data_IF_585544424037
#
_entry.id   IF_585544424037
#
_cell.length_a   1.000
_cell.length_b   1.000
_cell.length_c   1.000
_cell.angle_alpha   90.00
_cell.angle_beta   90.00
_cell.angle_gamma   90.00
#
_symmetry.space_group_name_H-M   'P 1'
#
loop_
_entity.id
_entity.type
_entity.pdbx_description
1 polymer ?
#
# COMPACT_ATOMS: atom_id res chain seq x y z
N UNK A 1 44.48 11.64 5.97
CA UNK A 1 43.49 11.47 6.97
C UNK A 1 41.92 12.38 6.89
N UNK A 2 42.18 13.58 6.89
CA UNK A 2 41.15 14.60 7.08
C UNK A 2 40.43 14.29 5.75
N UNK A 3 41.39 14.27 4.71
CA UNK A 3 39.95 14.08 3.20
C UNK A 3 39.29 12.38 3.03
N UNK A 4 40.66 11.15 3.69
CA UNK A 4 39.87 10.11 3.48
C UNK A 4 38.67 9.88 4.82
N UNK A 5 38.53 10.69 5.79
CA UNK A 5 37.50 10.96 6.67
C UNK A 5 36.51 11.54 5.93
N UNK A 6 36.28 12.50 5.20
CA UNK A 6 35.38 13.53 4.41
C UNK A 6 34.89 12.40 3.52
N UNK A 7 35.66 11.75 2.72
CA UNK A 7 35.35 10.34 1.24
C UNK A 7 34.34 9.49 2.21
N UNK A 8 34.86 8.89 2.93
CA UNK A 8 34.03 7.54 3.51
C UNK A 8 32.75 8.18 4.41
N UNK A 9 32.47 9.50 4.75
CA UNK A 9 31.49 9.88 5.28
C UNK A 9 30.43 10.26 3.94
N UNK A 10 30.89 11.09 3.15
CA UNK A 10 30.26 10.97 1.69
C UNK A 10 30.05 9.83 1.09
N UNK A 11 30.84 8.79 1.25
CA UNK A 11 30.17 7.75 0.92
C UNK A 11 28.78 6.98 1.58
N UNK A 12 29.08 6.93 2.73
CA UNK A 12 27.89 6.73 3.70
C UNK A 12 26.96 7.33 3.65
N UNK A 13 26.69 8.39 3.39
CA UNK A 13 25.93 9.60 3.33
C UNK A 13 25.16 8.70 1.77
N UNK A 14 25.98 9.33 0.70
CA UNK A 14 25.45 8.81 -0.45
C UNK A 14 24.74 6.69 -0.72
N UNK A 15 25.73 5.64 0.55
CA UNK A 15 24.82 4.95 0.66
C UNK A 15 23.28 4.58 1.02
N UNK A 16 23.50 5.75 2.29
CA UNK A 16 22.39 6.00 3.17
C UNK A 16 21.05 6.97 2.10
N UNK A 17 21.43 7.28 1.01
CA UNK A 17 20.15 8.29 -0.10
C UNK A 17 19.92 6.98 -0.70
N UNK A 18 21.08 6.09 -1.54
CA UNK A 18 20.63 4.82 -2.04
C UNK A 18 19.97 3.67 -1.64
N UNK A 19 19.95 3.50 -0.01
CA UNK A 19 19.43 3.05 0.16
C UNK A 19 18.10 3.30 0.40
N UNK A 20 18.09 4.50 1.23
CA UNK A 20 16.67 5.56 1.47
C UNK A 20 15.44 5.01 0.18
N UNK A 21 16.74 5.90 -1.12
CA UNK A 21 15.53 5.95 -2.38
C UNK A 21 15.07 4.58 -2.82
N UNK A 22 16.29 3.39 -2.46
CA UNK A 22 15.89 1.86 -2.91
C UNK A 22 14.71 0.92 -2.08
N UNK A 23 14.41 0.95 -0.75
CA UNK A 23 13.41 0.63 -0.06
C UNK A 23 12.13 2.00 -0.20
N UNK A 24 12.35 3.12 -0.04
CA UNK A 24 11.01 4.15 -0.43
C UNK A 24 10.41 3.64 -1.53
N UNK A 25 11.25 3.46 -2.74
CA UNK A 25 10.62 3.12 -4.08
C UNK A 25 9.50 1.82 -3.87
N UNK A 26 10.17 0.74 -3.24
CA UNK A 26 9.14 -0.25 -3.25
C UNK A 26 8.18 -0.49 -2.66
N UNK A 27 8.57 -0.05 -1.38
CA UNK A 27 7.30 -0.51 -0.25
C UNK A 27 7.23 -1.75 0.38
N UNK A 28 7.54 -2.19 1.39
CA UNK A 28 7.32 -3.43 2.09
C UNK A 28 6.07 -4.23 1.73
N UNK A 29 5.82 -4.93 0.38
CA UNK A 29 5.00 -6.47 0.55
C UNK A 29 4.79 -7.59 1.81
N UNK A 30 3.56 -7.71 1.96
CA UNK A 30 3.17 -8.52 2.70
C UNK A 30 2.11 -9.45 2.01
N UNK A 31 1.98 -10.68 2.40
CA UNK A 31 0.95 -11.45 2.54
C UNK A 31 0.12 -11.44 3.94
N UNK A 32 -1.17 -11.05 3.83
CA UNK A 32 -1.97 -11.08 4.69
C UNK A 32 -3.16 -11.90 4.48
N UNK A 33 -4.04 -13.04 6.01
CA UNK A 33 -4.93 -13.71 5.44
C UNK A 33 -5.68 -13.11 6.55
N UNK A 34 -6.88 -12.89 5.71
CA UNK A 34 -8.23 -11.87 6.35
C UNK A 34 -7.93 -10.94 7.01
N UNK A 35 -8.82 -9.98 7.03
CA UNK A 35 -8.26 -8.72 7.89
C UNK A 35 -9.62 -9.02 9.38
N UNK A 36 -9.41 -7.95 10.42
CA UNK A 36 -10.17 -7.83 11.58
C UNK A 36 -11.50 -7.40 11.60
N UNK A 37 -11.11 -5.77 10.98
CA UNK A 37 -12.06 -4.81 11.14
C UNK A 37 -11.88 -3.68 9.80
N UNK A 38 -12.88 -3.41 9.63
CA UNK A 38 -12.53 -1.88 8.54
C UNK A 38 -13.40 -1.06 9.67
N UNK A 39 -12.65 0.41 9.87
CA UNK A 39 -13.26 1.60 10.79
C UNK A 39 -13.44 2.79 9.59
N UNK A 40 -13.86 3.48 9.56
CA UNK A 40 -13.83 4.89 8.85
C UNK A 40 -12.94 5.76 10.17
N UNK A 41 -12.35 6.91 9.34
CA UNK A 41 -11.69 8.33 10.22
C UNK A 41 -12.37 9.87 10.15
N UNK A 42 -12.28 10.62 10.79
CA UNK A 42 -12.66 11.97 10.23
C UNK A 42 -12.26 12.48 8.78
N UNK A 43 -11.50 12.17 8.46
CA UNK A 43 -11.12 12.35 6.89
C UNK A 43 -12.02 11.93 6.07
N UNK A 44 -13.28 10.29 6.43
CA UNK A 44 -14.04 9.73 5.40
C UNK A 44 -12.67 8.49 5.31
N UNK A 45 -11.37 8.61 5.09
CA UNK A 45 -10.13 6.97 4.78
C UNK A 45 -10.59 5.87 5.68
N UNK A 46 -10.67 4.98 4.52
CA UNK A 46 -10.70 3.87 5.14
C UNK A 46 -9.21 3.22 6.42
N UNK A 47 -9.82 2.59 7.03
CA UNK A 47 -8.48 1.90 8.16
C UNK A 47 -9.12 0.62 8.11
N UNK A 48 -7.92 -0.36 7.90
CA UNK A 48 -7.84 -1.63 7.83
C UNK A 48 -7.34 -2.34 9.09
N UNK A 49 -7.62 -3.08 9.75
CA UNK A 49 -7.32 -3.41 11.03
C UNK A 49 -6.82 -4.83 10.85
N UNK A 50 -5.29 -5.27 10.77
CA UNK A 50 -4.94 -6.63 10.33
C UNK A 50 -4.47 -7.81 11.39
N UNK A 51 -4.43 -8.90 11.76
CA UNK A 51 -3.56 -9.26 12.39
C UNK A 51 -2.21 -9.50 11.99
N UNK A 52 -1.16 -9.05 12.83
CA UNK A 52 0.11 -9.18 12.48
C UNK A 52 1.21 -9.92 13.42
N UNK A 53 1.69 -11.20 12.68
CA UNK A 53 2.59 -12.37 13.40
C UNK A 53 3.44 -11.54 13.59
N UNK A 54 4.27 -11.30 14.69
CA UNK A 54 5.45 -10.89 15.11
C UNK A 54 6.20 -11.85 15.78
N UNK A 55 7.86 -11.79 15.97
CA UNK A 55 8.43 -13.16 15.80
C UNK A 55 7.74 -14.50 15.43
N UNK A 56 6.81 -14.78 14.57
CA UNK A 56 5.98 -16.00 14.64
C UNK A 56 5.20 -16.23 15.93
N UNK A 57 5.31 -15.82 17.29
CA UNK A 57 4.46 -16.23 18.30
C UNK A 57 3.53 -15.02 18.79
N UNK A 58 3.65 -14.13 18.62
CA UNK A 58 2.86 -12.66 19.03
C UNK A 58 1.92 -12.42 17.76
N UNK A 59 0.84 -12.60 18.11
CA UNK A 59 -0.34 -12.12 17.42
C UNK A 59 -0.77 -10.14 18.11
N UNK A 60 -0.59 -9.75 17.16
CA UNK A 60 -0.60 -7.97 17.40
C UNK A 60 -1.24 -7.17 16.31
N UNK A 61 -2.39 -6.62 16.82
CA UNK A 61 -3.32 -5.86 16.02
C UNK A 61 -2.27 -4.83 15.58
N UNK A 62 -2.47 -4.41 13.61
CA UNK A 62 -2.12 -3.31 13.48
C UNK A 62 -2.72 -2.61 12.68
N UNK A 63 -3.46 -1.63 12.54
CA UNK A 63 -4.23 -0.79 11.84
C UNK A 63 -3.32 0.18 10.92
N UNK A 64 -3.96 0.63 8.88
CA UNK A 64 -3.18 0.89 8.54
C UNK A 64 -4.49 2.15 7.35
N UNK A 65 -3.88 3.14 7.19
CA UNK A 65 -4.66 3.82 6.54
C UNK A 65 -4.58 3.61 5.14
N UNK A 66 -5.77 3.05 4.24
CA UNK A 66 -5.80 2.88 2.93
C UNK A 66 -5.14 4.31 1.92
N UNK A 67 -4.11 4.00 1.54
CA UNK A 67 -3.58 5.28 0.62
C UNK A 67 -4.42 5.27 -0.85
N UNK A 68 -4.56 6.81 -0.92
CA UNK A 68 -5.29 7.10 -2.42
C UNK A 68 -6.79 7.31 -2.36
N UNK A 69 -7.28 7.05 -1.14
CA UNK A 69 -9.03 6.74 -1.30
C UNK A 69 -9.79 7.17 -0.06
N UNK A 70 -10.93 7.43 -0.66
CA UNK A 70 -11.72 7.99 0.78
C UNK A 70 -13.41 7.16 0.32
N UNK A 71 -14.19 7.49 1.20
CA UNK A 71 -15.27 6.69 1.41
C UNK A 71 -16.41 7.80 0.74
N UNK A 72 -16.97 7.38 -0.70
CA UNK A 72 -17.91 8.21 -1.14
C UNK A 72 -19.05 7.82 -0.16
N UNK A 73 -19.90 7.19 0.11
CA UNK A 73 -21.01 6.76 0.39
C UNK A 73 -21.25 6.21 2.00
N UNK A 74 -20.70 5.02 2.14
CA UNK A 74 -21.14 4.32 3.51
C UNK A 74 -19.62 3.62 3.73
N UNK A 75 -19.62 3.42 5.07
CA UNK A 75 -18.42 2.14 5.48
C UNK A 75 -18.71 0.87 5.20
N UNK A 76 -20.55 0.58 5.06
CA UNK A 76 -20.98 -0.50 4.93
C UNK A 76 -20.66 -1.38 3.68
N UNK A 77 -20.66 -0.38 3.05
CA UNK A 77 -20.28 -1.00 1.11
C UNK A 77 -19.17 -1.29 1.29
N UNK A 78 -18.08 -0.67 1.80
CA UNK A 78 -16.69 -1.13 2.21
C UNK A 78 -16.42 -1.98 3.22
N UNK A 79 -17.18 -2.06 4.27
CA UNK A 79 -16.88 -3.64 4.83
C UNK A 79 -17.78 -4.83 4.18
N UNK A 80 -18.85 -4.84 3.46
CA UNK A 80 -19.36 -5.80 3.09
C UNK A 80 -18.79 -6.52 1.37
N UNK A 81 -17.63 -5.14 0.81
CA UNK A 81 -17.11 -5.75 0.08
C UNK A 81 -15.64 -6.47 0.31
N UNK A 82 -15.03 -5.65 1.60
CA UNK A 82 -14.15 -6.42 2.27
C UNK A 82 -14.55 -7.88 2.84
N UNK A 83 -15.17 -8.35 3.12
CA UNK A 83 -15.76 -9.51 3.49
C UNK A 83 -16.18 -10.52 2.48
N UNK A 84 -16.55 -9.83 1.21
CA UNK A 84 -16.44 -11.09 0.31
C UNK A 84 -15.14 -11.08 -0.23
N UNK A 85 -13.93 -10.40 -0.89
CA UNK A 85 -13.16 -10.14 -1.35
C UNK A 85 -12.04 -10.67 -0.49
N UNK A 86 -11.58 -10.06 1.37
CA UNK A 86 -10.51 -10.24 1.56
C UNK A 86 -10.39 -10.99 3.33
N UNK A 87 -11.85 -11.38 3.79
CA UNK A 87 -12.13 -12.29 4.67
C UNK A 87 -11.45 -14.09 4.78
N UNK A 88 -11.71 -14.60 3.76
CA UNK A 88 -11.24 -15.64 3.61
C UNK A 88 -10.33 -15.58 2.07
N UNK A 89 -9.60 -15.01 2.50
CA UNK A 89 -8.91 -14.60 1.53
C UNK A 89 -6.99 -14.48 1.42
N UNK A 90 -5.73 -14.97 1.25
CA UNK A 90 -5.16 -14.25 1.07
C UNK A 90 -4.24 -12.73 0.30
N UNK A 91 -4.35 -11.50 0.48
CA UNK A 91 -4.25 -10.58 -0.16
C UNK A 91 -2.56 -10.10 0.21
N UNK A 92 -2.17 -9.17 -0.89
CA UNK A 92 -0.86 -8.08 -0.43
C UNK A 92 -1.18 -6.92 -0.16
N UNK A 93 -0.81 -7.09 1.03
CA UNK A 93 -0.42 -5.70 2.01
C UNK A 93 0.81 -4.84 1.16
N UNK A 94 0.70 -3.62 0.82
CA UNK A 94 2.36 -3.18 0.79
C UNK A 94 2.18 -1.91 1.52
N UNK A 95 2.98 -1.91 2.50
CA UNK A 95 3.13 -0.53 3.31
C UNK A 95 3.46 0.49 2.76
N UNK A 96 3.04 1.62 2.46
CA UNK A 96 3.60 2.64 1.79
C UNK A 96 4.13 3.75 2.69
N UNK A 97 5.11 4.96 2.90
CA UNK A 97 5.51 5.89 3.63
C UNK A 97 4.11 6.83 3.13
N UNK A 98 3.98 7.72 4.55
CA UNK A 98 3.12 8.13 4.77
C UNK A 98 3.82 9.94 4.02
N UNK A 99 2.92 10.78 4.05
CA UNK A 99 3.00 11.91 3.40
C UNK A 99 4.12 12.77 3.49
N UNK A 100 4.40 12.79 4.64
CA UNK A 100 5.44 13.80 5.38
C UNK A 100 6.25 13.07 6.25
N UNK A 101 7.30 13.94 6.86
CA UNK A 101 8.38 13.34 7.63
C UNK A 101 7.82 13.15 8.93
N UNK A 102 7.12 13.59 9.17
CA UNK A 102 6.14 13.45 10.61
C UNK A 102 4.67 13.28 10.75
N UNK A 103 4.46 12.62 9.23
CA UNK A 103 3.46 11.53 9.48
C UNK A 103 3.60 10.22 9.89
N UNK A 104 3.38 9.83 11.32
CA UNK A 104 3.35 8.51 11.42
C UNK A 104 2.76 7.09 11.42
N UNK A 105 1.62 8.21 10.41
CA UNK A 105 0.45 7.18 10.10
C UNK A 105 0.92 6.00 8.99
N UNK A 106 0.49 4.88 9.22
CA UNK A 106 1.08 3.56 8.69
C UNK A 106 0.07 3.46 7.19
N UNK A 107 0.34 4.10 6.08
CA UNK A 107 -0.26 3.71 5.07
C UNK A 107 0.44 2.87 4.44
N UNK A 108 -1.26 1.92 3.59
CA UNK A 108 -1.08 0.81 2.87
C UNK A 108 -1.91 0.95 2.05
N UNK A 109 -1.29 -0.27 0.67
CA UNK A 109 -2.85 -0.65 -0.46
C UNK A 109 -2.31 -2.19 -0.81
N UNK A 110 -3.52 -1.92 -0.39
CA UNK A 110 -3.85 -3.76 -0.87
C UNK A 110 -4.07 -4.28 -2.17
N UNK A 111 -3.56 -5.29 -2.79
CA UNK A 111 -3.81 -6.21 -3.71
C UNK A 111 -3.74 -7.60 -3.84
N UNK A 112 -4.48 -7.97 -4.92
CA UNK A 112 -4.90 -9.48 -4.94
C UNK A 112 -4.04 -9.66 -5.94
N UNK A 113 -3.31 -10.93 -5.59
CA UNK A 113 -2.39 -12.14 -6.54
C UNK A 113 -3.29 -12.40 -7.89
N UNK A 114 -2.81 -11.80 -8.88
CA UNK A 114 -3.92 -11.86 -10.25
C UNK A 114 -2.57 -12.44 -11.12
N UNK A 115 -1.61 -13.50 -10.81
CA UNK A 115 -0.70 -13.79 -11.43
C UNK A 115 -0.66 -15.32 -12.40
N UNK A 116 -0.24 -15.20 -13.56
CA UNK A 116 0.16 -16.61 -14.81
C UNK A 116 0.65 -17.52 -13.90
N UNK A 117 -0.28 -18.51 -14.34
CA UNK A 117 0.90 -19.79 -13.96
C UNK A 117 2.44 -19.95 -13.81
N UNK A 118 2.73 -19.05 -14.53
CA UNK A 118 4.90 -19.33 -14.53
C UNK A 118 4.98 -18.39 -13.18
N UNK A 119 4.47 -17.53 -12.84
CA UNK A 119 5.04 -16.86 -11.71
C UNK A 119 3.95 -16.67 -10.60
N UNK A 120 2.99 -18.34 -10.04
CA UNK A 120 2.54 -18.81 -9.02
C UNK A 120 3.55 -18.82 -7.98
N UNK A 121 4.94 -19.44 -8.14
CA UNK A 121 5.97 -19.92 -7.19
C UNK A 121 6.80 -18.55 -7.09
N UNK A 122 6.52 -17.53 -7.87
CA UNK A 122 7.59 -16.07 -7.17
C UNK A 122 7.56 -15.88 -5.31
N UNK A 123 8.42 -15.09 -5.03
CA UNK A 123 7.71 -14.35 -4.04
C UNK A 123 7.41 -13.23 -4.50
N UNK A 124 6.34 -12.83 -3.29
CA UNK A 124 5.62 -11.50 -3.62
C UNK A 124 6.41 -10.86 -3.88
N UNK A 125 7.66 -10.74 -3.46
CA UNK A 125 8.54 -9.27 -3.48
C UNK A 125 9.54 -8.95 -4.84
N UNK A 126 9.58 -10.24 -5.72
CA UNK A 126 9.60 -10.17 -7.04
C UNK A 126 8.41 -10.36 -7.75
N UNK A 127 7.25 -10.21 -7.49
CA UNK A 127 6.49 -9.90 -8.79
C UNK A 127 5.87 -8.91 -9.18
N UNK A 128 6.00 -8.83 -10.37
CA UNK A 128 5.93 -7.84 -11.30
C UNK A 128 4.05 -7.16 -10.52
N UNK A 129 4.50 -5.47 -10.84
CA UNK A 129 3.28 -4.87 -10.75
C UNK A 129 2.16 -5.36 -11.42
N UNK A 130 2.14 -5.75 -12.44
CA UNK A 130 1.61 -6.58 -13.76
C UNK A 130 0.76 -6.99 -13.03
N UNK A 131 1.31 -8.42 -12.39
CA UNK A 131 0.73 -9.61 -11.46
C UNK A 131 -0.11 -9.14 -10.46
N UNK A 132 -0.32 -8.12 -10.09
CA UNK A 132 -1.27 -7.56 -8.88
C UNK A 132 -1.92 -6.61 -9.15
N UNK A 133 -3.34 -7.20 -8.73
CA UNK A 133 -5.14 -6.73 -9.24
C UNK A 133 -4.82 -5.27 -8.01
N UNK A 134 -4.95 -4.06 -8.16
CA UNK A 134 -5.31 -3.45 -7.14
C UNK A 134 -6.59 -3.27 -7.29
N UNK A 135 -6.94 -3.13 -6.00
CA UNK A 135 -8.36 -3.33 -5.02
C UNK A 135 -9.29 -2.03 -5.12
N UNK A 136 -7.91 -0.57 -5.07
CA UNK A 136 -8.53 0.60 -5.83
C UNK A 136 -10.02 0.36 -7.06
N UNK A 137 -8.93 0.00 -7.70
CA UNK A 137 -9.78 0.04 -9.08
C UNK A 137 -11.35 -0.73 -9.02
N UNK A 138 -11.51 -1.72 -8.53
CA UNK A 138 -12.59 -2.66 -8.68
C UNK A 138 -13.61 -1.47 -7.33
N UNK A 139 -13.03 -0.83 -6.01
CA UNK A 139 -13.74 -0.68 -5.39
C UNK A 139 -14.42 0.56 -5.96
N UNK A 140 -13.55 1.66 -7.50
CA UNK A 140 -13.90 2.81 -8.13
C UNK A 140 -15.13 2.48 -9.00
N UNK A 141 -15.08 1.41 -9.60
CA UNK A 141 -16.19 0.66 -10.85
C UNK A 141 -17.73 0.31 -9.65
N UNK A 142 -17.19 -0.23 -8.78
CA UNK A 142 -18.99 -0.27 -7.77
C UNK A 142 -19.06 1.11 -6.88
N UNK A 143 -18.34 2.06 -7.45
CA UNK A 143 -18.50 3.43 -7.03
C UNK A 143 -18.87 3.52 -5.64
N UNK A 144 -17.76 2.73 -4.80
CA UNK A 144 -18.26 3.02 -3.14
C UNK A 144 -16.83 3.46 -2.52
N UNK A 145 -16.48 4.39 -3.28
CA UNK A 145 -15.04 4.88 -3.29
C UNK A 145 -14.66 6.42 -3.90
N UNK A 146 -13.74 7.23 -4.02
CA UNK A 146 -13.07 8.20 -4.38
C UNK A 146 -12.13 8.00 -4.10
N UNK A 147 -11.50 8.75 -5.24
CA UNK A 147 -9.64 9.17 -5.20
C UNK A 147 -9.29 10.76 -4.39
N UNK A 148 -8.45 10.22 -4.03
CA UNK A 148 -7.85 11.45 -3.19
C UNK A 148 -6.41 11.60 -3.74
N UNK A 149 -6.48 13.21 -4.32
CA UNK A 149 -5.90 13.48 -5.26
C UNK A 149 -4.42 14.12 -4.27
N UNK A 150 -4.45 14.29 -3.09
CA UNK A 150 -3.93 14.74 -2.16
C UNK A 150 -2.71 13.49 -2.00
N UNK A 151 -3.10 12.60 -1.96
CA UNK A 151 -2.62 11.22 -2.01
C UNK A 151 -1.13 11.34 -2.61
N UNK A 152 -1.69 11.73 -3.90
CA UNK A 152 -0.55 11.30 -5.03
C UNK A 152 0.56 12.24 -5.40
N UNK A 153 1.34 11.95 -4.73
CA UNK A 153 3.18 13.72 -4.44
C UNK A 153 4.33 13.20 -5.46
N UNK A 154 4.04 12.03 -5.71
CA UNK A 154 5.37 11.52 -6.81
C UNK A 154 5.06 11.90 -8.05
N UNK A 155 5.61 12.27 -8.65
CA UNK A 155 5.32 12.09 -10.40
C UNK A 155 5.12 10.82 -10.99
N UNK A 156 5.66 9.57 -10.37
CA UNK A 156 5.30 8.10 -10.80
C UNK A 156 3.79 7.84 -10.35
N UNK A 157 3.09 8.36 -9.02
CA UNK A 157 1.93 8.09 -8.28
C UNK A 157 1.23 9.00 -9.24
N UNK A 158 1.41 10.65 -9.64
CA UNK A 158 0.75 11.68 -10.26
C UNK A 158 0.64 11.09 -11.87
N UNK A 159 1.38 10.07 -12.28
CA UNK A 159 1.49 9.71 -14.11
C UNK A 159 0.33 8.38 -13.52
N UNK A 160 0.17 7.40 -13.16
CA UNK A 160 -0.99 6.38 -12.45
C UNK A 160 -1.97 6.98 -11.91
N UNK A 161 -2.18 8.17 -11.44
CA UNK A 161 -3.73 8.98 -11.05
C UNK A 161 -4.53 9.34 -12.49
N UNK A 162 -3.67 9.59 -13.11
CA UNK A 162 -3.95 10.02 -14.30
C UNK A 162 -4.40 9.34 -15.54
N UNK A 163 -4.16 7.86 -15.52
CA UNK A 163 -4.39 6.40 -16.25
C UNK A 163 -5.78 5.78 -15.27
N UNK A 164 -5.75 5.97 -14.05
CA UNK A 164 -7.02 5.62 -13.28
C UNK A 164 -7.91 6.61 -13.94
N UNK A 165 -7.93 7.90 -13.73
CA UNK A 165 -9.03 9.08 -14.11
C UNK A 165 -9.26 8.73 -15.67
N UNK A 166 -8.60 8.73 -16.36
CA UNK A 166 -8.55 8.83 -18.03
C UNK A 166 -9.56 7.47 -18.23
N UNK A 167 -9.11 6.51 -17.27
CA UNK A 167 -10.22 5.35 -17.74
C UNK A 167 -11.38 5.63 -17.65
N UNK A 168 -12.26 6.44 -16.55
CA UNK A 168 -13.67 6.79 -15.81
C UNK A 168 -14.28 7.68 -16.59
N UNK A 169 -13.67 8.32 -17.96
CA UNK A 169 -13.96 9.46 -18.80
C UNK A 169 -14.69 8.50 -20.07
N UNK A 170 -14.24 7.19 -20.13
CA UNK A 170 -14.72 6.16 -21.30
C UNK A 170 -15.55 5.28 -20.65
#
# INVERSE_FOLDING_TARGET
MFRDIIQILLMLVMIFILKKSGFTIYGMKRKIKGYIKVTENENRKILITIRKKIFGIFDREKTYELKYVKIKNSIKEIESYFDIVLKNQEYILREVEADGLFDFRKKAVIYLRDSIPAFERLSIRFLPETELKNLIREMLELDIIELEESDFRTFAEKLNYNRLFRKQDK
#
